data_IF_442799325079
#
_entry.id   IF_442799325079
#
_cell.length_a   1.000
_cell.length_b   1.000
_cell.length_c   1.000
_cell.angle_alpha   90.00
_cell.angle_beta   90.00
_cell.angle_gamma   90.00
#
_symmetry.space_group_name_H-M   'P 1'
#
loop_
_entity.id
_entity.type
_entity.pdbx_description
1 polymer ?
#
# COMPACT_ATOMS: atom_id res chain seq x y z
N UNK A 1 42.98 28.15 3.79
CA UNK A 1 42.96 27.20 2.48
C UNK A 1 42.30 25.80 3.38
N UNK A 2 41.22 25.81 3.18
CA UNK A 2 40.85 24.34 2.93
C UNK A 2 41.18 23.26 1.66
N UNK A 3 41.98 22.30 2.21
CA UNK A 3 42.37 21.08 1.34
C UNK A 3 41.63 20.55 1.17
N UNK A 4 41.02 20.42 0.00
CA UNK A 4 39.95 18.87 -0.24
C UNK A 4 40.96 18.23 -0.57
N UNK A 5 40.11 17.10 0.66
CA UNK A 5 40.49 16.31 0.20
C UNK A 5 39.45 15.21 -0.59
N UNK A 6 40.15 15.09 -1.93
CA UNK A 6 39.91 14.06 -2.85
C UNK A 6 39.73 12.83 -2.20
N UNK A 7 38.42 12.30 -1.99
CA UNK A 7 38.47 10.93 -1.27
C UNK A 7 38.84 10.32 -2.84
N UNK A 8 40.31 9.28 -2.81
CA UNK A 8 40.40 8.35 -3.87
C UNK A 8 39.54 7.60 -4.39
N UNK A 9 38.02 7.90 -4.67
CA UNK A 9 37.65 7.14 -4.96
C UNK A 9 36.43 8.10 -5.78
N UNK A 10 35.43 7.35 -6.71
CA UNK A 10 34.81 7.66 -7.94
C UNK A 10 33.48 8.53 -7.89
N UNK A 11 33.36 7.74 -6.53
CA UNK A 11 31.56 8.67 -5.84
C UNK A 11 31.77 9.00 -5.08
N UNK A 12 30.78 9.96 -4.85
CA UNK A 12 30.93 10.54 -3.22
C UNK A 12 29.61 9.67 -2.73
N UNK A 13 29.85 8.61 -2.31
CA UNK A 13 28.74 8.18 -1.36
C UNK A 13 29.16 8.47 0.06
N UNK A 14 28.95 8.88 1.27
CA UNK A 14 29.02 8.87 2.60
C UNK A 14 28.67 7.40 3.60
N UNK A 15 29.74 7.28 4.42
CA UNK A 15 29.55 6.15 5.57
C UNK A 15 28.21 6.65 6.14
N UNK A 16 28.06 8.04 6.36
CA UNK A 16 26.60 8.45 7.24
C UNK A 16 25.30 7.75 5.89
N UNK A 17 25.63 8.07 4.99
CA UNK A 17 24.02 7.70 4.27
C UNK A 17 23.83 5.97 4.17
N UNK A 18 24.93 5.00 4.52
CA UNK A 18 25.28 3.47 4.12
C UNK A 18 24.29 3.28 5.81
N UNK A 19 24.63 4.21 6.82
CA UNK A 19 24.70 3.99 8.35
C UNK A 19 22.74 4.53 8.42
N UNK A 20 22.28 5.57 8.06
CA UNK A 20 21.12 5.97 7.67
C UNK A 20 19.96 4.91 7.24
N UNK A 21 21.01 4.47 5.82
CA UNK A 21 20.09 3.20 5.30
C UNK A 21 20.16 1.76 6.12
N UNK A 22 21.01 1.78 6.77
CA UNK A 22 20.64 0.69 7.59
C UNK A 22 19.77 0.46 8.37
N UNK A 23 19.71 1.58 9.64
CA UNK A 23 18.70 2.15 10.33
C UNK A 23 17.50 1.77 9.45
N UNK A 24 16.92 2.23 8.64
CA UNK A 24 15.43 1.96 7.59
C UNK A 24 15.51 0.95 7.40
N UNK A 25 16.41 -0.30 6.61
CA UNK A 25 16.49 -1.72 6.83
C UNK A 25 15.92 -2.30 8.25
N UNK A 26 17.04 -1.97 8.85
CA UNK A 26 16.48 -2.88 10.27
C UNK A 26 14.97 -2.75 10.87
N UNK A 27 14.79 -1.07 10.88
CA UNK A 27 13.28 -0.82 11.12
C UNK A 27 12.25 -1.59 10.52
N UNK A 28 12.52 -1.62 9.18
CA UNK A 28 11.51 -2.51 8.52
C UNK A 28 11.28 -4.29 8.33
N UNK A 29 12.67 -4.49 8.77
CA UNK A 29 12.78 -6.41 9.55
C UNK A 29 12.91 -6.66 8.00
N UNK A 30 12.12 -7.73 7.40
CA UNK A 30 12.15 -8.68 6.65
C UNK A 30 12.92 -9.80 6.35
N UNK A 31 12.44 -11.04 5.64
CA UNK A 31 13.03 -12.18 5.32
C UNK A 31 14.30 -11.66 4.77
N UNK A 32 15.37 -12.93 4.55
CA UNK A 32 16.70 -13.27 4.15
C UNK A 32 16.43 -13.49 2.76
N UNK A 33 17.45 -12.63 1.75
CA UNK A 33 17.68 -12.98 0.37
C UNK A 33 18.21 -14.18 -0.07
N UNK A 34 18.69 -14.59 -1.45
CA UNK A 34 19.55 -15.55 -1.49
C UNK A 34 20.24 -15.79 -0.76
N UNK A 35 21.55 -15.15 -0.24
CA UNK A 35 22.38 -15.77 0.57
C UNK A 35 22.09 -15.81 2.12
N UNK A 36 20.57 -16.36 2.14
CA UNK A 36 20.32 -16.82 3.40
C UNK A 36 20.42 -16.27 4.54
N UNK A 37 21.39 -14.52 4.90
CA UNK A 37 21.72 -14.08 5.46
C UNK A 37 20.66 -12.91 6.27
N UNK A 38 20.16 -13.28 7.26
CA UNK A 38 19.02 -12.87 8.21
C UNK A 38 19.65 -10.70 8.96
N UNK A 39 18.58 -10.37 9.23
CA UNK A 39 18.90 -8.66 9.62
C UNK A 39 20.12 -9.18 11.25
N UNK A 40 19.71 -9.93 11.81
CA UNK A 40 20.30 -10.70 12.90
C UNK A 40 21.79 -11.06 12.40
N UNK A 41 21.89 -11.53 12.05
CA UNK A 41 23.22 -11.92 11.14
C UNK A 41 24.00 -11.18 10.56
N UNK A 42 23.51 -10.26 10.06
CA UNK A 42 24.25 -9.16 9.28
C UNK A 42 24.65 -8.52 10.61
N UNK A 43 23.91 -8.54 11.64
CA UNK A 43 24.15 -7.51 12.77
C UNK A 43 25.38 -7.85 13.98
N UNK A 44 25.92 -9.65 13.47
CA UNK A 44 26.99 -9.43 14.44
C UNK A 44 28.00 -9.03 13.73
N UNK A 45 28.42 -8.95 12.36
CA UNK A 45 29.73 -8.12 11.83
C UNK A 45 29.25 -6.82 11.25
N UNK A 46 28.20 -6.22 12.09
CA UNK A 46 27.72 -4.84 11.53
C UNK A 46 28.99 -3.77 10.64
N UNK A 47 29.84 -3.69 11.25
CA UNK A 47 30.50 -2.46 10.97
C UNK A 47 31.28 -3.17 10.01
N UNK A 48 31.95 -4.29 9.47
CA UNK A 48 32.64 -4.81 8.66
C UNK A 48 31.85 -5.23 7.03
N UNK A 49 30.39 -5.44 7.83
CA UNK A 49 29.58 -5.31 6.54
C UNK A 49 28.86 -4.08 5.72
N UNK A 50 29.00 -3.04 6.90
CA UNK A 50 28.39 -1.37 6.10
C UNK A 50 29.69 -1.22 5.34
N UNK A 51 30.95 -1.44 6.22
CA UNK A 51 32.35 -0.65 5.42
C UNK A 51 32.37 -1.42 4.12
N UNK A 52 32.25 -2.97 3.88
CA UNK A 52 32.06 -3.19 2.73
C UNK A 52 30.98 -2.79 1.83
N UNK A 53 29.32 -2.72 2.00
CA UNK A 53 28.52 -1.93 1.13
C UNK A 53 29.41 -0.67 0.56
N UNK A 54 29.61 0.38 1.69
CA UNK A 54 30.45 1.43 1.29
C UNK A 54 31.06 1.35 0.56
N UNK A 55 31.97 0.75 0.56
CA UNK A 55 33.65 0.25 -0.31
C UNK A 55 33.32 0.28 -1.61
N UNK A 56 32.37 -1.25 -1.68
CA UNK A 56 31.87 -1.02 -3.27
C UNK A 56 31.01 -0.26 -3.62
N UNK A 57 30.02 0.66 -3.42
CA UNK A 57 29.05 1.30 -3.48
C UNK A 57 29.99 3.03 -4.24
N UNK A 58 31.08 3.05 -3.25
CA UNK A 58 31.85 4.20 -3.52
C UNK A 58 33.28 3.74 -4.58
N UNK A 59 33.60 2.93 -4.72
CA UNK A 59 33.95 2.58 -5.72
C UNK A 59 33.40 1.64 -7.07
N UNK A 60 32.41 1.95 -7.49
CA UNK A 60 31.53 1.65 -8.64
C UNK A 60 31.38 -0.02 -8.70
N UNK A 61 32.21 -0.66 -7.63
CA UNK A 61 32.26 -2.19 -7.31
C UNK A 61 31.56 -3.35 -7.18
N UNK A 62 29.84 -2.48 -6.64
CA UNK A 62 29.29 -2.70 -6.68
C UNK A 62 28.83 -3.40 -7.11
N UNK A 63 28.04 -5.01 -7.51
CA UNK A 63 26.91 -5.46 -8.14
C UNK A 63 25.95 -6.06 -7.43
N UNK A 64 24.70 -6.59 -7.58
CA UNK A 64 23.62 -6.46 -7.05
C UNK A 64 23.20 -8.38 -7.41
N UNK A 65 23.11 -9.21 -6.11
CA UNK A 65 23.14 -10.59 -6.65
C UNK A 65 21.30 -10.76 -7.03
N UNK A 66 21.42 -12.02 -7.75
CA UNK A 66 19.93 -12.25 -7.75
C UNK A 66 19.34 -12.24 -6.78
N UNK A 67 17.80 -11.34 -7.17
CA UNK A 67 16.86 -11.23 -6.10
C UNK A 67 15.90 -12.69 -6.09
N UNK A 68 15.79 -13.50 -4.79
CA UNK A 68 14.94 -14.34 -4.36
C UNK A 68 13.94 -13.92 -4.88
N UNK A 69 12.99 -14.72 -5.54
CA UNK A 69 11.80 -14.58 -6.47
C UNK A 69 10.70 -15.80 -5.28
N UNK A 70 10.07 -15.02 -4.70
CA UNK A 70 8.85 -15.70 -3.41
C UNK A 70 7.32 -15.46 -4.06
N UNK A 71 6.72 -16.51 -4.72
CA UNK A 71 5.48 -16.41 -4.65
C UNK A 71 4.39 -16.44 -3.33
N UNK A 72 4.07 -15.02 -3.15
CA UNK A 72 2.92 -15.22 -2.69
C UNK A 72 1.54 -15.32 -3.27
N UNK A 73 0.06 -15.58 -2.56
CA UNK A 73 -0.99 -15.68 -3.29
C UNK A 73 -1.29 -13.99 -3.82
N UNK A 74 -2.08 -13.96 -4.80
CA UNK A 74 -2.89 -12.61 -4.43
C UNK A 74 -3.61 -12.49 -3.67
N UNK A 75 -3.80 -11.18 -3.43
CA UNK A 75 -4.82 -10.40 -2.71
C UNK A 75 -6.27 -10.10 -3.38
N UNK A 76 -7.15 -10.57 -2.58
CA UNK A 76 -8.45 -10.17 -2.93
C UNK A 76 -8.96 -11.35 -3.29
N UNK A 77 -8.60 -12.83 -2.49
CA UNK A 77 -9.06 -14.00 -3.40
C UNK A 77 -8.75 -14.32 -5.01
N UNK A 78 -8.11 -13.09 -5.68
CA UNK A 78 -7.97 -13.65 -7.26
C UNK A 78 -7.49 -15.18 -7.49
N UNK A 79 -7.69 -15.52 -8.39
CA UNK A 79 -6.76 -17.01 -8.48
C UNK A 79 -5.31 -16.34 -9.22
N UNK A 80 -4.34 -17.17 -8.44
CA UNK A 80 -2.98 -17.01 -9.41
C UNK A 80 -2.08 -16.73 -7.81
N UNK A 81 -0.64 -16.98 -7.93
CA UNK A 81 0.15 -16.06 -7.19
C UNK A 81 0.75 -14.72 -8.17
N UNK A 82 1.35 -14.14 -7.28
CA UNK A 82 2.32 -12.86 -7.04
C UNK A 82 3.68 -13.09 -7.23
N UNK A 83 4.70 -12.80 -7.85
CA UNK A 83 6.02 -13.05 -7.45
C UNK A 83 6.41 -11.41 -6.87
N UNK A 84 7.06 -12.03 -5.46
CA UNK A 84 7.72 -10.62 -4.57
C UNK A 84 8.71 -11.27 -4.72
N UNK A 85 9.70 -10.15 -5.23
CA UNK A 85 10.83 -10.24 -5.22
C UNK A 85 11.96 -9.50 -4.01
N UNK A 86 12.50 -10.70 -3.04
CA UNK A 86 13.27 -10.33 -1.90
C UNK A 86 15.39 -10.57 -2.35
N UNK A 87 15.68 -8.83 -2.16
CA UNK A 87 16.88 -8.93 -2.15
C UNK A 87 17.64 -9.61 -0.66
N UNK A 88 18.63 -9.51 -0.74
CA UNK A 88 19.53 -9.71 0.30
C UNK A 88 19.65 -8.38 1.51
N UNK A 89 20.24 -8.74 2.65
CA UNK A 89 19.74 -7.25 3.44
C UNK A 89 21.27 -6.37 3.16
N UNK A 90 22.28 -6.61 2.66
CA UNK A 90 23.25 -5.35 2.08
C UNK A 90 22.24 -4.96 1.15
N UNK A 91 21.83 -5.57 -0.08
CA UNK A 91 21.57 -5.01 -1.34
C UNK A 91 20.49 -3.95 -0.86
N UNK A 92 19.03 -4.20 -0.29
CA UNK A 92 17.95 -3.47 0.71
C UNK A 92 18.98 -2.44 1.03
N UNK A 93 20.08 -2.51 1.77
CA UNK A 93 20.79 -1.13 2.07
C UNK A 93 21.37 -0.41 1.36
N UNK A 94 22.11 -1.02 0.06
CA UNK A 94 22.60 -0.34 -0.95
C UNK A 94 21.49 0.72 -1.77
N UNK A 95 20.56 -0.28 -2.44
CA UNK A 95 19.25 0.22 -2.91
C UNK A 95 18.55 1.60 -1.71
N UNK A 96 18.68 1.19 -1.08
CA UNK A 96 17.85 2.73 0.29
C UNK A 96 18.55 3.77 0.15
N UNK A 97 20.08 3.72 -0.09
CA UNK A 97 21.14 4.90 -0.16
C UNK A 97 20.72 5.38 -1.35
N UNK A 98 20.45 4.57 -2.53
CA UNK A 98 19.81 5.58 -3.97
C UNK A 98 18.82 5.68 -4.04
N UNK A 99 17.48 4.91 -3.29
CA UNK A 99 16.26 5.56 -3.10
C UNK A 99 16.32 6.73 -1.91
N UNK A 100 16.98 7.32 -1.02
CA UNK A 100 17.14 8.30 -0.56
C UNK A 100 17.71 9.76 -0.84
N UNK A 101 18.69 9.15 -1.72
CA UNK A 101 19.38 10.26 -3.02
C UNK A 101 18.10 10.67 -3.98
N UNK A 102 17.36 9.76 -4.17
CA UNK A 102 16.30 10.00 -5.45
C UNK A 102 15.44 10.88 -5.04
N UNK A 103 14.63 10.51 -3.57
CA UNK A 103 13.75 11.01 -3.26
C UNK A 103 13.90 12.42 -2.71
N UNK A 104 14.98 12.77 -2.04
CA UNK A 104 15.38 14.46 -2.01
C UNK A 104 15.21 14.58 -3.25
N UNK A 105 15.82 14.79 -4.32
CA UNK A 105 15.20 15.33 -6.27
C UNK A 105 14.09 15.34 -6.59
N UNK A 106 13.47 13.93 -6.65
CA UNK A 106 12.08 13.99 -7.30
C UNK A 106 11.34 14.24 -6.39
N UNK A 107 10.95 14.51 -5.13
CA UNK A 107 9.92 14.63 -4.12
C UNK A 107 9.20 16.01 -4.33
N UNK A 108 9.73 17.21 -4.77
CA UNK A 108 9.23 18.13 -5.21
C UNK A 108 8.90 18.75 -6.26
N UNK A 109 8.91 17.68 -7.35
CA UNK A 109 8.70 17.81 -8.72
C UNK A 109 7.42 16.74 -8.62
N UNK A 110 6.97 16.23 -7.97
CA UNK A 110 5.92 15.09 -7.98
C UNK A 110 4.24 15.73 -7.51
N UNK A 111 3.33 15.35 -8.35
CA UNK A 111 2.05 16.01 -8.06
C UNK A 111 1.29 15.78 -7.32
N UNK A 112 1.01 16.90 -6.88
CA UNK A 112 0.33 16.80 -5.46
C UNK A 112 -0.67 15.64 -4.96
N UNK A 113 -1.44 15.43 -5.84
CA UNK A 113 -2.16 14.00 -5.75
C UNK A 113 -1.74 12.80 -6.01
N UNK A 114 -0.49 12.97 -6.17
CA UNK A 114 0.02 11.47 -6.11
C UNK A 114 0.49 11.42 -4.67
N UNK A 115 0.25 10.20 -4.33
CA UNK A 115 0.13 9.57 -2.47
C UNK A 115 0.59 8.53 -2.72
N UNK A 116 0.76 7.75 -3.40
CA UNK A 116 1.93 6.24 -2.76
C UNK A 116 3.26 6.17 -2.73
N UNK A 117 3.50 5.88 -1.76
CA UNK A 117 4.58 5.82 -1.52
C UNK A 117 5.88 6.93 -1.55
N UNK A 118 5.28 7.75 -0.86
CA UNK A 118 6.08 9.26 -0.86
C UNK A 118 5.42 9.94 1.02
N UNK A 119 6.49 10.53 0.99
CA UNK A 119 6.77 11.32 2.35
C UNK A 119 5.67 11.67 2.99
N UNK A 120 5.14 12.01 3.83
CA UNK A 120 3.93 12.32 5.14
C UNK A 120 2.46 12.61 3.54
N UNK A 121 2.42 11.39 3.01
CA UNK A 121 1.51 11.97 2.24
C UNK A 121 0.47 9.69 2.29
N UNK A 122 -0.44 9.40 2.61
CA UNK A 122 -1.57 8.94 2.87
C UNK A 122 -2.42 8.23 2.44
N UNK A 123 -2.84 6.81 1.94
CA UNK A 123 -3.92 6.44 1.65
C UNK A 123 -5.03 7.12 1.91
N UNK A 124 -5.32 7.29 3.41
CA UNK A 124 -6.43 8.25 3.55
C UNK A 124 -6.89 10.02 3.17
N UNK A 125 -5.21 10.37 2.92
CA UNK A 125 -5.23 11.25 2.09
C UNK A 125 -6.12 11.43 0.53
N UNK A 126 -5.17 10.42 0.22
CA UNK A 126 -6.22 10.14 -1.60
C UNK A 126 -7.79 9.62 -1.20
N UNK A 127 -7.75 9.02 -0.66
CA UNK A 127 -9.49 8.99 -0.15
C UNK A 127 -10.26 9.41 0.17
N UNK A 128 -9.89 10.77 1.08
CA UNK A 128 -10.47 12.04 1.44
C UNK A 128 -10.36 12.94 0.54
N UNK A 129 -9.93 13.13 -0.50
CA UNK A 129 -9.12 13.85 -2.02
C UNK A 129 -10.91 12.99 -2.51
N UNK A 130 -10.42 12.22 -2.98
CA UNK A 130 -11.60 11.46 -4.03
C UNK A 130 -12.62 11.72 -3.86
N UNK A 131 -13.29 11.28 -1.84
CA UNK A 131 -14.55 11.61 -1.91
C UNK A 131 -15.09 12.99 -2.10
N UNK A 132 -13.78 14.43 -1.84
CA UNK A 132 -14.59 15.23 -2.18
C UNK A 132 -15.21 16.06 -3.87
N UNK A 133 -13.85 15.10 -4.49
CA UNK A 133 -13.92 14.84 -5.53
C UNK A 133 -15.24 14.24 -6.56
N UNK A 134 -15.46 13.47 -5.95
CA UNK A 134 -16.79 12.97 -6.15
C UNK A 134 -18.36 13.39 -5.90
N UNK A 135 -18.02 14.40 -4.72
CA UNK A 135 -19.02 14.90 -5.19
C UNK A 135 -19.00 16.52 -5.48
N UNK A 136 -18.13 16.89 -6.80
CA UNK A 136 -18.19 17.85 -7.74
C UNK A 136 -18.47 17.67 -8.97
N UNK A 137 -17.80 15.80 -9.37
CA UNK A 137 -17.26 15.81 -10.56
C UNK A 137 -18.56 14.49 -10.76
N UNK A 138 -19.22 14.69 -11.51
CA UNK A 138 -20.24 13.13 -11.88
C UNK A 138 -19.86 12.26 -12.52
N UNK A 139 -18.81 11.92 -13.02
CA UNK A 139 -18.20 10.86 -13.18
C UNK A 139 -16.17 10.87 -13.11
N UNK A 140 -16.20 9.64 -13.28
CA UNK A 140 -14.80 8.92 -12.38
C UNK A 140 -14.65 7.85 -13.32
N UNK A 141 -13.52 7.86 -13.92
CA UNK A 141 -12.90 6.79 -14.25
C UNK A 141 -11.73 6.12 -13.53
N UNK A 142 -12.25 5.12 -12.79
CA UNK A 142 -11.19 3.94 -12.54
C UNK A 142 -10.52 3.31 -12.98
N UNK A 143 -9.25 3.36 -12.73
CA UNK A 143 -8.18 2.88 -13.16
C UNK A 143 -6.83 1.67 -12.78
N UNK A 144 -7.28 0.72 -14.02
CA UNK A 144 -6.67 -0.41 -12.97
C UNK A 144 -5.30 -0.79 -14.06
N UNK A 145 -3.92 -0.61 -13.94
CA UNK A 145 -2.81 -1.05 -15.18
C UNK A 145 -2.39 -2.60 -15.21
N UNK A 146 -2.49 -2.81 -15.60
CA UNK A 146 -2.49 -4.60 -15.82
C UNK A 146 -0.69 -5.02 -15.56
N UNK A 147 -0.02 -5.41 -14.68
CA UNK A 147 0.91 -5.89 -14.31
C UNK A 147 2.02 -4.77 -14.43
N UNK A 148 1.49 -3.89 -13.30
CA UNK A 148 2.68 -2.29 -13.62
C UNK A 148 4.13 -2.77 -13.23
N UNK A 149 3.90 -3.15 -12.32
CA UNK A 149 5.89 -3.70 -12.01
C UNK A 149 6.74 -4.70 -13.15
N UNK A 150 5.58 -5.33 -13.33
CA UNK A 150 6.13 -6.33 -14.49
C UNK A 150 6.29 -5.91 -15.75
N UNK A 151 5.77 -4.33 -16.25
CA UNK A 151 5.76 -4.11 -17.61
C UNK A 151 6.79 -2.60 -17.71
N UNK A 152 6.95 -1.85 -16.97
CA UNK A 152 7.91 -1.13 -16.80
C UNK A 152 9.00 -0.93 -17.92
N UNK A 153 9.16 -0.51 -18.78
CA UNK A 153 10.13 -0.16 -19.46
C UNK A 153 11.03 0.72 -19.21
N UNK A 154 12.43 0.02 -18.79
CA UNK A 154 13.87 0.35 -18.66
C UNK A 154 14.56 1.70 -18.81
N UNK A 155 14.64 1.46 -20.52
CA UNK A 155 14.93 3.09 -21.08
C UNK A 155 14.00 4.33 -20.94
N UNK A 156 12.86 4.22 -20.41
CA UNK A 156 11.84 5.14 -19.65
C UNK A 156 12.28 5.22 -18.16
N UNK A 157 12.45 4.57 -17.40
CA UNK A 157 13.24 4.77 -15.88
C UNK A 157 14.51 5.53 -16.37
N UNK A 158 15.26 4.95 -16.79
CA UNK A 158 17.00 4.99 -16.65
C UNK A 158 16.68 7.00 -17.67
N UNK A 159 16.31 7.51 -18.28
CA UNK A 159 15.96 8.33 -18.79
C UNK A 159 15.32 9.44 -18.36
N UNK A 160 14.18 8.85 -17.36
CA UNK A 160 13.73 9.87 -15.96
C UNK A 160 14.81 10.18 -14.70
N UNK A 161 15.26 9.08 -14.12
CA UNK A 161 16.19 8.87 -13.59
C UNK A 161 17.49 10.13 -14.04
N UNK A 162 18.06 10.27 -15.21
CA UNK A 162 19.21 11.39 -15.93
C UNK A 162 18.25 12.23 -15.84
N UNK A 163 17.20 12.54 -16.26
CA UNK A 163 17.04 14.03 -16.01
C UNK A 163 16.67 14.38 -14.78
N UNK A 164 17.16 14.08 -13.51
CA UNK A 164 16.88 14.39 -12.18
C UNK A 164 18.13 14.26 -10.94
N UNK A 165 19.52 13.93 -12.23
CA UNK A 165 20.30 13.58 -11.20
C UNK A 165 21.78 13.61 -12.08
N UNK A 166 23.01 14.30 -12.10
CA UNK A 166 24.21 14.28 -12.62
C UNK A 166 25.04 12.88 -11.98
N UNK A 167 25.11 12.62 -11.12
CA UNK A 167 25.31 11.51 -10.06
C UNK A 167 25.58 10.07 -10.78
N UNK A 168 26.47 9.89 -11.71
CA UNK A 168 26.83 8.41 -12.37
C UNK A 168 26.36 7.02 -11.89
N UNK A 169 26.68 7.69 -10.36
CA UNK A 169 26.41 6.18 -9.74
C UNK A 169 24.99 5.92 -9.35
N UNK A 170 24.40 6.85 -9.46
CA UNK A 170 22.75 6.28 -9.08
C UNK A 170 22.45 5.79 -10.65
N UNK A 171 22.54 6.24 -11.98
CA UNK A 171 22.53 5.57 -12.99
C UNK A 171 23.04 4.51 -13.21
N UNK A 172 24.22 4.21 -12.90
CA UNK A 172 24.96 2.60 -12.78
C UNK A 172 24.10 1.69 -12.24
N UNK A 173 23.67 1.99 -10.37
CA UNK A 173 23.34 1.19 -9.33
C UNK A 173 21.66 0.90 -10.40
N UNK A 174 20.94 2.54 -10.41
CA UNK A 174 19.68 1.70 -10.65
C UNK A 174 19.86 0.61 -12.07
N UNK A 175 20.67 0.82 -13.14
CA UNK A 175 20.86 0.17 -14.07
C UNK A 175 21.13 -1.42 -13.71
N UNK A 176 21.97 -1.72 -13.38
CA UNK A 176 22.39 -2.97 -11.99
C UNK A 176 21.02 -3.55 -11.49
N UNK A 177 20.19 -3.20 -10.82
CA UNK A 177 19.68 -3.39 -10.44
C UNK A 177 18.09 -3.86 -11.11
N UNK A 178 17.85 -3.28 -12.06
CA UNK A 178 17.13 -3.43 -12.66
C UNK A 178 17.22 -4.81 -13.84
N UNK A 179 18.48 -4.47 -14.21
CA UNK A 179 19.21 -5.92 -14.52
C UNK A 179 19.49 -7.51 -14.04
N UNK A 180 19.33 -6.81 -12.76
CA UNK A 180 19.70 -8.24 -11.78
C UNK A 180 18.41 -9.75 -11.63
N UNK A 181 18.81 -10.30 -11.78
CA UNK A 181 17.87 -11.70 -12.10
C UNK A 181 17.09 -11.76 -11.48
N UNK A 182 15.81 -12.95 -11.57
CA UNK A 182 15.14 -13.16 -10.36
C UNK A 182 15.91 -14.96 -10.06
N UNK A 183 16.05 -15.44 -9.11
CA UNK A 183 16.41 -17.08 -8.70
C UNK A 183 15.14 -17.38 -8.24
N UNK A 184 14.59 -18.32 -8.61
CA UNK A 184 13.77 -19.06 -8.75
C UNK A 184 13.74 -19.89 -7.22
N UNK A 185 12.30 -20.85 -7.04
CA UNK A 185 12.64 -21.22 -6.07
C UNK A 185 13.33 -23.25 -5.97
N UNK A 186 13.71 -23.34 -7.54
CA UNK A 186 14.65 -23.97 -7.91
C UNK A 186 16.29 -23.91 -8.01
N UNK A 187 16.30 -22.70 -7.93
CA UNK A 187 17.49 -22.43 -7.70
C UNK A 187 18.05 -21.61 -9.57
N UNK A 188 17.16 -21.68 -10.56
CA UNK A 188 17.20 -21.32 -11.67
C UNK A 188 17.13 -19.81 -12.10
N UNK A 189 17.96 -19.34 -12.93
CA UNK A 189 18.15 -17.52 -12.61
C UNK A 189 16.76 -17.16 -14.07
N UNK A 190 16.29 -16.35 -13.87
CA UNK A 190 14.96 -15.88 -14.81
C UNK A 190 15.64 -14.30 -15.09
N UNK A 191 16.37 -13.83 -15.98
CA UNK A 191 16.78 -13.11 -16.74
C UNK A 191 15.64 -11.86 -17.29
N UNK A 192 15.12 -10.60 -16.97
CA UNK A 192 14.25 -9.55 -17.89
C UNK A 192 15.13 -8.60 -18.06
N UNK A 193 13.39 -8.03 -19.10
CA UNK A 193 13.94 -6.86 -20.42
C UNK A 193 13.31 -5.86 -19.94
N UNK A 194 12.64 -5.83 -19.02
CA UNK A 194 11.28 -4.81 -18.32
C UNK A 194 11.33 -5.15 -17.20
N UNK A 195 10.48 -3.99 -16.24
CA UNK A 195 9.94 -4.08 -14.86
C UNK A 195 10.81 -4.14 -13.88
N UNK A 196 10.78 -3.75 -13.02
CA UNK A 196 10.87 -3.67 -11.34
C UNK A 196 10.88 -4.45 -10.40
N UNK A 197 11.35 -5.39 -9.40
CA UNK A 197 10.93 -6.03 -8.37
C UNK A 197 10.44 -5.79 -7.79
N UNK A 198 9.39 -6.42 -7.46
CA UNK A 198 8.33 -6.19 -6.30
C UNK A 198 8.53 -6.47 -4.46
N UNK A 199 9.16 -5.94 -4.25
CA UNK A 199 9.81 -5.75 -2.60
C UNK A 199 11.38 -5.59 -2.75
N UNK A 200 11.87 -4.67 -4.03
CA UNK A 200 12.78 -4.05 -3.88
C UNK A 200 12.58 -2.48 -3.01
N UNK A 201 13.80 -1.72 -2.23
CA UNK A 201 13.42 -0.76 -2.02
C UNK A 201 14.03 0.31 -2.76
N UNK A 202 14.48 0.00 -3.87
CA UNK A 202 14.62 1.53 -4.86
C UNK A 202 13.07 1.26 -6.12
N UNK A 203 12.32 0.46 -6.15
CA UNK A 203 11.63 0.39 -6.84
C UNK A 203 10.20 1.30 -6.58
N UNK A 204 9.71 1.66 -5.33
CA UNK A 204 8.75 2.67 -5.16
C UNK A 204 8.83 3.69 -6.07
N UNK A 205 10.48 4.65 -5.49
CA UNK A 205 10.64 6.20 -6.02
C UNK A 205 10.83 5.70 -7.78
N UNK A 206 11.49 4.73 -8.02
CA UNK A 206 11.56 4.36 -9.80
C UNK A 206 9.82 4.62 -10.35
N UNK A 207 9.13 3.39 -9.53
CA UNK A 207 7.74 3.26 -10.48
C UNK A 207 7.13 4.95 -9.95
N UNK A 208 7.48 5.61 -9.02
CA UNK A 208 6.36 6.79 -8.59
C UNK A 208 6.99 7.58 -10.06
N UNK A 209 8.33 8.03 -10.32
CA UNK A 209 9.30 8.75 -11.27
C UNK A 209 8.90 8.67 -12.61
N UNK A 210 8.53 6.99 -13.03
CA UNK A 210 7.97 6.62 -14.52
C UNK A 210 6.71 7.30 -14.63
N UNK A 211 5.56 6.99 -13.09
CA UNK A 211 4.37 7.42 -13.63
C UNK A 211 3.86 9.13 -13.38
N UNK A 212 4.92 9.91 -12.98
CA UNK A 212 4.98 11.05 -13.03
C UNK A 212 4.92 11.41 -14.70
N UNK A 213 6.01 10.71 -15.45
CA UNK A 213 6.10 11.71 -16.85
C UNK A 213 5.19 10.95 -17.50
N UNK A 214 4.69 9.74 -16.81
CA UNK A 214 4.03 8.48 -17.87
C UNK A 214 2.70 9.27 -17.87
N UNK A 215 2.06 8.93 -16.74
CA UNK A 215 0.41 9.98 -16.01
C UNK A 215 0.28 11.23 -15.95
N UNK A 216 1.15 11.49 -14.50
CA UNK A 216 0.78 12.88 -13.76
C UNK A 216 0.82 13.87 -14.89
N UNK A 217 2.46 14.82 -15.36
CA UNK A 217 2.44 15.44 -16.17
C UNK A 217 1.98 15.29 -17.54
N UNK A 218 1.63 14.02 -18.39
CA UNK A 218 0.73 13.91 -19.62
C UNK A 218 -0.75 14.36 -18.90
N UNK A 219 -1.37 13.74 -18.21
CA UNK A 219 -2.41 14.25 -17.83
C UNK A 219 -2.69 15.88 -17.65
N UNK A 220 -1.84 16.26 -17.06
CA UNK A 220 -2.31 17.94 -16.67
C UNK A 220 -2.10 18.61 -18.06
N UNK A 221 -0.81 18.44 -18.76
CA UNK A 221 -0.64 18.70 -20.11
C UNK A 221 -2.19 18.93 -21.44
N UNK A 222 -1.88 17.24 -21.24
CA UNK A 222 -3.56 17.13 -22.00
C UNK A 222 -4.99 17.51 -21.72
N UNK A 223 -5.00 17.43 -20.56
CA UNK A 223 -6.33 17.60 -19.90
C UNK A 223 -6.32 18.54 -18.89
N UNK A 224 -5.88 19.97 -18.50
CA UNK A 224 -5.82 20.58 -17.52
C UNK A 224 -7.09 20.54 -16.58
N UNK A 225 -8.11 20.98 -16.98
CA UNK A 225 -9.06 20.65 -16.81
C UNK A 225 -9.94 19.38 -15.57
N UNK A 226 -9.07 18.28 -15.45
CA UNK A 226 -9.19 16.98 -15.47
C UNK A 226 -8.18 17.11 -13.97
N UNK A 227 -8.96 16.55 -12.57
CA UNK A 227 -8.59 15.74 -11.65
C UNK A 227 -8.08 14.35 -11.14
N UNK A 228 -7.20 14.47 -10.40
CA UNK A 228 -7.16 13.00 -10.09
C UNK A 228 -6.48 12.42 -8.97
N UNK A 229 -6.61 11.62 -8.68
CA UNK A 229 -5.92 10.75 -7.55
C UNK A 229 -4.82 9.63 -8.20
N UNK A 230 -3.64 9.54 -7.73
CA UNK A 230 -3.01 8.28 -8.06
C UNK A 230 -2.11 7.92 -6.71
N UNK A 231 -2.05 6.18 -6.54
CA UNK A 231 -1.38 5.60 -5.25
C UNK A 231 -0.81 4.74 -6.36
N UNK A 232 0.83 4.81 -6.16
CA UNK A 232 1.37 4.08 -6.92
C UNK A 232 0.75 3.57 -8.78
N UNK A 233 0.13 2.61 -8.83
CA UNK A 233 -0.40 2.28 -9.99
C UNK A 233 -1.76 2.35 -9.73
N UNK A 234 -2.46 2.35 -8.68
CA UNK A 234 -4.26 3.23 -8.32
C UNK A 234 -3.97 4.39 -8.94
N UNK A 235 -5.20 4.32 -9.98
CA UNK A 235 -5.64 6.13 -10.32
C UNK A 235 -6.73 6.11 -10.36
N UNK A 236 -7.36 7.31 -10.24
CA UNK A 236 -8.77 7.69 -9.56
C UNK A 236 -9.13 8.70 -10.63
N UNK A 237 -10.05 9.33 -11.93
CA UNK A 237 -10.06 10.58 -12.42
C UNK A 237 -11.25 11.10 -12.73
N UNK A 238 -11.46 12.94 -12.76
CA UNK A 238 -12.54 13.06 -12.49
C UNK A 238 -13.15 13.82 -13.60
N UNK A 239 -14.27 13.49 -13.92
CA UNK A 239 -14.81 13.98 -15.32
C UNK A 239 -16.03 14.58 -15.07
N UNK A 240 -16.24 16.16 -15.53
CA UNK A 240 -17.99 16.38 -15.40
C UNK A 240 -18.83 16.00 -16.09
N UNK A 241 -18.60 14.94 -17.89
CA UNK A 241 -19.61 14.34 -17.75
C UNK A 241 -18.98 12.95 -19.01
N UNK A 242 -20.42 12.40 -19.16
CA UNK A 242 -19.95 10.42 -19.85
C UNK A 242 -18.51 10.95 -21.10
N UNK A 243 -19.30 12.04 -21.79
CA UNK A 243 -18.44 11.99 -23.30
C UNK A 243 -16.96 12.70 -22.88
N UNK A 244 -16.52 13.34 -21.98
CA UNK A 244 -15.42 13.57 -21.45
C UNK A 244 -14.83 12.67 -20.98
N UNK A 245 -15.33 11.44 -20.45
CA UNK A 245 -14.25 10.17 -19.64
C UNK A 245 -14.34 9.50 -20.42
N UNK A 246 -15.26 9.33 -21.47
CA UNK A 246 -14.79 8.16 -22.63
C UNK A 246 -13.51 8.89 -23.59
N UNK A 247 -13.64 9.99 -23.95
CA UNK A 247 -12.69 10.61 -24.46
C UNK A 247 -10.80 10.61 -23.86
N UNK A 248 -11.12 10.96 -22.27
CA UNK A 248 -9.71 10.97 -21.70
C UNK A 248 -9.31 9.54 -21.35
N UNK A 249 -10.32 8.21 -21.52
CA UNK A 249 -9.97 7.32 -21.50
C UNK A 249 -9.29 6.65 -22.66
N UNK A 250 -9.93 7.10 -23.75
CA UNK A 250 -9.61 6.56 -24.93
C UNK A 250 -7.84 7.09 -25.11
N UNK A 251 -7.78 8.11 -25.09
CA UNK A 251 -6.68 9.42 -25.30
C UNK A 251 -5.55 8.60 -24.14
N UNK A 252 -5.72 7.61 -22.49
CA UNK A 252 -4.83 7.44 -21.53
C UNK A 252 -4.71 6.30 -21.93
N UNK A 253 -5.90 4.54 -22.86
CA UNK A 253 -5.27 3.76 -23.10
C UNK A 253 -3.97 3.89 -24.67
N UNK A 254 -4.06 4.99 -25.62
CA UNK A 254 -2.94 5.05 -26.60
C UNK A 254 -1.56 5.51 -25.81
N UNK A 255 -2.00 6.50 -24.38
CA UNK A 255 -0.59 6.98 -23.87
C UNK A 255 0.05 5.83 -22.95
N UNK A 256 -0.55 5.05 -22.58
CA UNK A 256 -0.10 4.00 -21.86
C UNK A 256 0.04 2.72 -22.57
N UNK A 257 -0.26 2.62 -23.83
CA UNK A 257 0.39 1.63 -24.85
C UNK A 257 1.68 2.11 -25.39
N UNK A 258 1.90 3.62 -25.49
CA UNK A 258 3.69 4.46 -26.06
C UNK A 258 4.32 4.11 -24.99
N UNK A 259 3.73 4.08 -23.53
CA UNK A 259 5.20 4.04 -22.81
C UNK A 259 5.10 2.82 -22.00
N UNK A 260 4.56 1.28 -22.87
CA UNK A 260 4.66 0.09 -22.67
C UNK A 260 3.83 -0.47 -21.59
N UNK A 261 2.79 0.20 -21.20
CA UNK A 261 1.73 -0.35 -20.02
C UNK A 261 0.70 -0.74 -20.62
N UNK A 262 -0.01 -1.17 -20.30
CA UNK A 262 -1.71 -1.63 -20.91
C UNK A 262 -3.06 -1.51 -19.24
N UNK A 263 -3.47 -1.28 -19.77
CA UNK A 263 -4.99 -0.56 -18.81
C UNK A 263 -5.58 -2.01 -18.92
N UNK A 264 -5.97 -2.51 -17.45
CA UNK A 264 -6.49 -3.93 -17.87
C UNK A 264 -8.48 -3.77 -18.16
N UNK A 265 -8.67 -4.13 -19.27
CA UNK A 265 -9.70 -4.50 -19.96
C UNK A 265 -11.22 -4.20 -19.15
N UNK A 266 -11.08 -5.38 -18.10
CA UNK A 266 -12.24 -5.62 -17.43
C UNK A 266 -12.69 -4.59 -16.11
N UNK A 267 -11.19 -3.83 -15.18
CA UNK A 267 -11.53 -3.64 -14.54
C UNK A 267 -11.50 -2.17 -14.41
N UNK A 268 -10.75 -1.65 -15.67
CA UNK A 268 -10.99 -0.37 -16.09
C UNK A 268 -12.24 0.20 -16.28
N UNK A 269 -12.70 1.43 -15.74
CA UNK A 269 -14.13 1.65 -15.58
C UNK A 269 -14.33 2.93 -15.72
N UNK A 270 -15.68 3.17 -16.19
CA UNK A 270 -16.22 4.99 -16.06
C UNK A 270 -17.36 4.41 -14.94
N UNK A 271 -17.69 5.31 -14.34
CA UNK A 271 -18.58 5.18 -13.06
C UNK A 271 -19.35 6.43 -12.93
N UNK A 272 -20.59 6.20 -12.80
CA UNK A 272 -21.64 7.81 -12.40
C UNK A 272 -21.31 7.57 -10.81
N UNK A 273 -20.99 8.75 -10.55
CA UNK A 273 -21.31 9.19 -8.92
C UNK A 273 -22.86 9.74 -8.47
N UNK A 274 -23.72 8.83 -8.42
CA UNK A 274 -24.93 8.97 -8.52
C UNK A 274 -24.88 9.00 -6.92
N UNK A 275 -25.47 10.22 -6.68
CA UNK A 275 -26.51 11.01 -5.35
C UNK A 275 -27.98 11.37 -5.86
N UNK A 276 -28.81 12.07 -4.70
CA UNK A 276 -29.46 12.81 -4.67
C UNK A 276 -29.68 13.87 -5.62
N UNK A 277 -29.01 14.60 -5.95
CA UNK A 277 -29.47 15.76 -7.02
C UNK A 277 -28.92 14.86 -8.44
N UNK A 278 -28.14 13.93 -8.54
CA UNK A 278 -27.90 13.22 -9.69
C UNK A 278 -28.78 12.06 -10.43
N UNK A 279 -29.87 12.30 -11.07
CA UNK A 279 -30.69 11.62 -11.40
C UNK A 279 -30.76 10.00 -12.44
N UNK A 280 -29.70 10.68 -13.23
CA UNK A 280 -29.49 9.48 -14.28
C UNK A 280 -29.28 8.27 -14.09
N UNK A 281 -29.52 7.24 -14.67
CA UNK A 281 -29.66 5.81 -13.97
C UNK A 281 -28.21 5.44 -15.38
N UNK A 282 -27.41 4.36 -14.44
CA UNK A 282 -26.20 4.11 -15.13
C UNK A 282 -25.87 2.97 -14.56
N UNK A 283 -25.39 1.51 -15.07
CA UNK A 283 -25.08 0.52 -14.92
C UNK A 283 -23.71 0.49 -13.70
N UNK A 284 -22.56 1.51 -14.00
CA UNK A 284 -21.85 1.02 -13.42
C UNK A 284 -21.70 2.81 -12.01
N UNK A 285 -22.12 2.40 -10.80
CA UNK A 285 -22.72 3.30 -9.82
C UNK A 285 -21.79 2.91 -8.81
N UNK A 286 -20.47 2.45 -9.24
CA UNK A 286 -20.06 2.24 -7.78
C UNK A 286 -18.31 1.36 -8.17
N UNK A 287 -17.22 1.90 -7.70
CA UNK A 287 -15.91 1.63 -7.86
C UNK A 287 -14.82 1.88 -6.52
N UNK A 288 -14.04 0.59 -6.66
CA UNK A 288 -12.86 0.67 -5.58
C UNK A 288 -11.81 1.03 -5.15
N UNK A 289 -11.24 1.77 -4.32
CA UNK A 289 -9.68 2.73 -4.10
C UNK A 289 -9.62 2.66 -2.91
N UNK A 290 -7.99 1.81 -2.94
CA UNK A 290 -7.39 1.55 -1.62
C UNK A 290 -7.92 0.79 -0.67
N UNK A 291 -8.91 -0.21 -0.84
CA UNK A 291 -10.00 -1.00 0.03
C UNK A 291 -10.82 0.13 0.32
N UNK A 292 -11.83 1.36 -0.22
CA UNK A 292 -12.87 1.43 -0.12
C UNK A 292 -13.79 1.31 -0.68
N UNK A 293 -15.38 0.97 -0.99
CA UNK A 293 -15.66 0.93 -2.16
C UNK A 293 -16.94 2.25 -2.30
N UNK A 294 -16.63 3.06 -2.88
CA UNK A 294 -17.51 4.08 -3.22
C UNK A 294 -18.80 3.85 -3.87
N UNK A 295 -19.91 4.10 -3.90
CA UNK A 295 -20.84 3.83 -4.04
C UNK A 295 -22.03 4.65 -3.12
N UNK A 296 -23.63 5.12 -4.13
CA UNK A 296 -24.89 5.80 -3.42
C UNK A 296 -24.73 5.31 -2.24
N UNK A 297 -24.86 5.88 -1.28
CA UNK A 297 -25.33 5.54 0.24
C UNK A 297 -25.96 6.74 1.22
N UNK A 298 -26.90 6.42 2.23
CA UNK A 298 -27.50 7.04 2.69
C UNK A 298 -26.86 7.55 3.51
N UNK A 299 -26.92 9.19 3.67
CA UNK A 299 -26.14 9.75 4.61
C UNK A 299 -27.55 10.84 5.70
N UNK A 300 -27.06 10.93 6.76
CA UNK A 300 -27.85 11.99 7.34
C UNK A 300 -27.40 13.84 7.54
N UNK A 301 -27.82 14.67 7.62
CA UNK A 301 -27.61 16.14 7.50
C UNK A 301 -27.66 15.99 9.40
N UNK A 302 -27.02 17.55 9.82
CA UNK A 302 -27.34 17.85 11.39
C UNK A 302 -28.73 18.26 11.66
N UNK A 303 -30.06 18.57 10.96
CA UNK A 303 -31.02 18.55 11.09
C UNK A 303 -32.61 17.56 10.93
N UNK A 304 -31.49 16.01 10.57
CA UNK A 304 -32.33 15.21 10.70
C UNK A 304 -32.40 14.61 9.30
N UNK A 305 -32.49 15.11 8.08
CA UNK A 305 -33.03 15.04 6.53
C UNK A 305 -32.01 13.72 6.40
N UNK A 306 -32.74 12.74 5.69
CA UNK A 306 -31.76 11.74 5.12
C UNK A 306 -31.48 11.88 3.80
N UNK A 307 -30.67 11.90 3.03
CA UNK A 307 -30.46 11.76 1.64
C UNK A 307 -29.53 10.74 1.20
N UNK A 308 -29.37 10.63 -0.04
CA UNK A 308 -28.39 10.02 -0.55
C UNK A 308 -27.43 10.32 -1.34
N UNK A 309 -25.91 10.22 -0.49
CA UNK A 309 -24.01 10.72 -0.93
C UNK A 309 -23.36 9.58 -1.79
N UNK A 310 -22.65 10.32 -2.82
CA UNK A 310 -21.44 9.26 -3.27
C UNK A 310 -20.10 8.85 -1.92
N UNK A 311 -20.57 7.78 -1.64
CA UNK A 311 -19.60 8.00 -0.05
C UNK A 311 -18.92 6.97 -0.43
N UNK A 312 -17.21 6.97 0.29
CA UNK A 312 -16.49 5.25 0.61
C UNK A 312 -16.42 5.09 1.67
N UNK A 313 -16.87 3.64 1.69
CA UNK A 313 -16.96 2.69 3.06
C UNK A 313 -15.40 1.47 2.63
N UNK A 314 -15.90 0.78 4.03
CA UNK A 314 -14.86 -0.62 3.29
C UNK A 314 -15.37 -1.24 2.53
N UNK A 315 -13.94 -1.99 1.59
CA UNK A 315 -15.01 -2.95 0.85
C UNK A 315 -15.06 -4.34 1.07
N UNK A 316 -16.07 -4.93 0.92
CA UNK A 316 -16.17 -6.33 0.60
C UNK A 316 -15.25 -6.67 0.85
N UNK A 317 -14.07 -7.20 0.12
CA UNK A 317 -13.34 -7.80 0.01
C UNK A 317 -12.11 -7.58 1.37
N UNK A 318 -12.33 -6.28 1.89
CA UNK A 318 -11.96 -6.19 3.13
C UNK A 318 -12.53 -6.47 4.39
N UNK A 319 -13.54 -6.90 4.24
CA UNK A 319 -14.53 -7.22 5.36
C UNK A 319 -14.57 -8.50 5.09
N UNK A 320 -14.08 -9.18 4.19
CA UNK A 320 -14.11 -10.82 4.13
C UNK A 320 -12.80 -11.00 4.42
N UNK A 321 -11.67 -10.22 4.30
CA UNK A 321 -10.40 -10.44 4.58
C UNK A 321 -10.49 -10.24 6.63
N UNK A 322 -10.62 -8.84 7.02
CA UNK A 322 -10.61 -8.74 8.32
C UNK A 322 -11.85 -10.19 8.97
N UNK A 323 -12.97 -10.50 8.46
CA UNK A 323 -13.76 -11.81 8.80
C UNK A 323 -12.85 -12.88 9.10
N UNK A 324 -12.16 -13.17 8.19
CA UNK A 324 -11.29 -14.21 7.87
C UNK A 324 -9.85 -14.52 8.72
N UNK A 325 -9.35 -13.16 9.47
CA UNK A 325 -8.73 -13.15 10.41
C UNK A 325 -9.09 -13.20 11.38
N UNK A 326 -10.30 -12.69 11.97
CA UNK A 326 -10.72 -12.53 13.30
C UNK A 326 -11.08 -14.60 13.43
N UNK A 327 -12.15 -15.32 12.41
CA UNK A 327 -11.82 -16.59 12.55
C UNK A 327 -10.46 -17.45 12.83
N UNK A 328 -9.28 -16.99 12.43
CA UNK A 328 -8.19 -17.45 12.48
C UNK A 328 -7.43 -16.99 13.95
N UNK A 329 -8.05 -16.56 14.78
CA UNK A 329 -7.51 -15.92 16.10
C UNK A 329 -7.90 -17.22 17.51
N UNK A 330 -9.21 -17.84 16.43
CA UNK A 330 -9.51 -19.38 17.29
C UNK A 330 -10.08 -18.84 18.57
N UNK A 331 -10.40 -17.37 19.09
CA UNK A 331 -10.26 -17.36 20.57
C UNK A 331 -11.52 -18.13 21.12
N UNK A 332 -12.38 -18.63 21.05
CA UNK A 332 -12.97 -19.78 21.78
C UNK A 332 -12.44 -20.87 21.68
N UNK A 333 -11.10 -21.36 21.50
CA UNK A 333 -10.14 -22.28 21.96
C UNK A 333 -8.97 -21.99 22.75
N UNK A 334 -8.58 -20.63 22.84
CA UNK A 334 -7.70 -20.15 23.66
C UNK A 334 -8.30 -19.91 25.33
N UNK A 335 -8.83 -21.29 26.08
CA UNK A 335 -9.47 -21.30 27.23
C UNK A 335 -8.30 -20.29 28.40
N UNK A 336 -6.89 -20.70 28.14
CA UNK A 336 -5.97 -20.86 28.78
C UNK A 336 -5.41 -19.22 28.74
N UNK A 337 -6.10 -18.98 28.20
CA UNK A 337 -5.68 -17.23 27.63
C UNK A 337 -6.56 -16.26 29.30
N UNK A 338 -6.09 -15.73 29.68
CA UNK A 338 -6.65 -14.39 30.36
C UNK A 338 -7.49 -13.79 29.07
N UNK A 339 -8.35 -12.33 29.92
CA UNK A 339 -8.73 -11.23 29.11
C UNK A 339 -7.64 -10.36 28.46
N UNK A 340 -6.69 -10.13 29.39
CA UNK A 340 -6.04 -9.19 29.07
C UNK A 340 -5.04 -9.76 28.02
N UNK A 341 -4.82 -10.93 28.04
CA UNK A 341 -3.77 -11.88 26.79
C UNK A 341 -4.87 -11.74 25.12
N UNK A 342 -6.16 -11.56 25.26
CA UNK A 342 -7.11 -11.74 23.62
C UNK A 342 -6.79 -10.04 23.95
N UNK A 343 -6.78 -9.21 24.64
CA UNK A 343 -6.99 -8.03 24.43
C UNK A 343 -5.86 -7.60 23.62
N UNK A 344 -4.41 -7.82 24.36
CA UNK A 344 -3.16 -7.14 24.22
C UNK A 344 -3.31 -7.93 22.68
N UNK A 345 -3.01 -9.11 22.33
CA UNK A 345 -3.26 -10.10 21.09
C UNK A 345 -4.47 -9.48 19.91
N UNK A 346 -5.51 -9.35 20.18
CA UNK A 346 -6.09 -8.19 18.86
C UNK A 346 -6.21 -7.13 18.82
N UNK A 347 -6.36 -6.37 20.11
CA UNK A 347 -6.66 -5.03 20.19
C UNK A 347 -5.48 -3.85 19.37
N UNK A 348 -3.98 -3.99 18.44
CA UNK A 348 -3.22 -3.33 18.01
C UNK A 348 -4.02 -3.62 16.46
N UNK A 349 -4.42 -4.94 16.33
CA UNK A 349 -5.16 -5.34 14.67
C UNK A 349 -6.27 -4.48 14.62
N UNK A 350 -7.37 -4.66 15.93
CA UNK A 350 -8.76 -4.06 15.77
C UNK A 350 -8.56 -2.52 15.15
N UNK A 351 -7.59 -1.55 16.31
CA UNK A 351 -7.17 -0.49 16.13
C UNK A 351 -6.06 0.04 14.68
N UNK A 352 -6.18 -0.65 14.82
CA UNK A 352 -5.29 -0.28 12.72
C UNK A 352 -6.64 -0.70 11.86
N UNK A 353 -7.77 -1.18 12.22
CA UNK A 353 -8.60 -1.48 11.23
C UNK A 353 -9.70 -0.76 11.35
N UNK A 354 -10.09 0.03 12.64
CA UNK A 354 -11.05 1.18 12.98
C UNK A 354 -10.51 2.51 12.28
N UNK A 355 -8.80 2.73 12.59
CA UNK A 355 -8.40 4.05 12.49
C UNK A 355 -8.32 3.88 10.82
N UNK A 356 -7.97 3.46 9.81
CA UNK A 356 -7.98 2.94 8.82
C UNK A 356 -9.23 3.03 7.84
N UNK A 357 -10.36 1.88 8.02
CA UNK A 357 -11.65 1.61 7.48
C UNK A 357 -12.85 2.98 8.15
N UNK A 358 -12.16 3.29 9.37
CA UNK A 358 -13.63 3.50 9.81
C UNK A 358 -13.39 5.21 9.77
N UNK A 359 -12.30 5.97 9.03
CA UNK A 359 -12.37 7.65 8.52
C UNK A 359 -13.78 8.13 8.00
N UNK A 360 -14.18 7.26 7.61
CA UNK A 360 -14.99 7.83 6.38
C UNK A 360 -16.44 7.23 6.93
N UNK A 361 -16.90 6.18 6.54
CA UNK A 361 -18.07 5.59 6.99
C UNK A 361 -18.26 4.50 8.02
N UNK A 362 -17.59 4.74 9.23
CA UNK A 362 -17.54 3.68 10.40
C UNK A 362 -18.43 2.63 10.64
N UNK A 363 -20.19 2.56 10.07
CA UNK A 363 -21.10 1.94 9.93
C UNK A 363 -21.04 0.52 9.60
N UNK A 364 -19.85 0.05 8.53
CA UNK A 364 -19.92 -0.67 7.62
C UNK A 364 -18.91 -1.62 8.10
N UNK A 365 -18.31 -1.17 9.42
CA UNK A 365 -17.40 -1.95 9.93
C UNK A 365 -18.14 -2.53 11.09
N UNK A 366 -19.18 -2.19 11.46
CA UNK A 366 -19.99 -2.74 12.76
C UNK A 366 -20.22 -4.35 12.80
N UNK A 367 -20.55 -5.27 11.52
CA UNK A 367 -20.69 -6.62 11.48
C UNK A 367 -19.49 -7.48 11.74
N UNK A 368 -18.25 -7.10 11.56
CA UNK A 368 -16.85 -7.26 11.71
C UNK A 368 -16.57 -7.43 13.01
N UNK A 369 -16.65 -6.04 13.49
CA UNK A 369 -16.40 -5.75 15.17
C UNK A 369 -17.33 -6.71 15.85
N UNK A 370 -18.76 -6.89 16.03
CA UNK A 370 -19.83 -7.55 16.53
C UNK A 370 -19.39 -9.09 16.29
N UNK A 371 -18.92 -9.90 15.31
CA UNK A 371 -18.33 -10.68 15.21
C UNK A 371 -17.38 -11.88 15.71
N UNK A 372 -16.47 -10.02 16.67
CA UNK A 372 -15.30 -10.09 17.55
C UNK A 372 -15.88 -10.08 18.76
N UNK A 373 -17.25 -10.01 18.81
CA UNK A 373 -18.03 -10.11 20.77
C UNK A 373 -18.48 -11.24 20.14
N UNK A 374 -19.46 -11.72 19.43
CA UNK A 374 -19.47 -13.33 18.97
C UNK A 374 -18.30 -14.32 19.65
N UNK A 375 -17.21 -14.07 19.35
CA UNK A 375 -16.17 -14.99 19.40
C UNK A 375 -15.94 -14.77 20.91
N UNK A 376 -15.30 -13.67 21.68
CA UNK A 376 -15.32 -13.49 22.79
C UNK A 376 -16.42 -14.08 23.88
N UNK A 377 -17.90 -14.18 23.66
CA UNK A 377 -18.79 -14.75 24.02
C UNK A 377 -18.44 -16.40 24.09
N UNK A 378 -17.99 -16.63 23.16
CA UNK A 378 -18.08 -17.62 23.07
C UNK A 378 -16.88 -18.43 23.35
N UNK A 379 -15.83 -17.50 23.95
CA UNK A 379 -14.84 -17.91 24.69
C UNK A 379 -15.20 -17.72 26.03
N UNK A 380 -15.87 -17.09 26.70
CA UNK A 380 -16.37 -16.74 28.12
C UNK A 380 -17.13 -17.86 28.23
N UNK A 381 -18.16 -18.82 27.63
CA UNK A 381 -18.74 -19.52 28.07
C UNK A 381 -18.08 -20.99 27.99
N UNK A 382 -16.75 -21.31 27.12
CA UNK A 382 -15.94 -22.20 27.26
C UNK A 382 -15.04 -22.88 28.67
N UNK A 383 -14.77 -21.08 28.69
CA UNK A 383 -13.70 -20.82 29.50
C UNK A 383 -14.34 -21.42 31.26
N UNK A 384 -15.35 -20.78 31.60
CA UNK A 384 -16.16 -20.49 32.51
C UNK A 384 -17.39 -21.65 32.70
N UNK A 385 -16.73 -22.93 32.59
CA UNK A 385 -18.48 -23.66 32.46
C UNK A 385 -19.18 -23.87 33.24
N UNK A 386 -18.93 -24.05 34.40
CA UNK A 386 -19.41 -23.79 35.97
C UNK A 386 -20.25 -22.33 36.19
N UNK A 387 -20.14 -21.55 35.54
CA UNK A 387 -21.33 -19.92 35.68
C UNK A 387 -22.17 -20.13 34.75
N UNK A 388 -22.70 -20.99 33.60
CA UNK A 388 -23.78 -20.68 32.86
C UNK A 388 -24.17 -20.39 31.45
N UNK A 389 -25.27 -20.62 31.75
CA UNK A 389 -26.18 -20.10 30.66
C UNK A 389 -25.84 -18.85 29.14
N UNK A 390 -26.12 -18.96 28.63
CA UNK A 390 -25.90 -17.70 27.37
C UNK A 390 -26.20 -16.61 27.62
N UNK A 391 -27.39 -16.45 28.34
CA UNK A 391 -27.74 -14.98 29.16
C UNK A 391 -26.62 -14.58 30.66
N UNK A 392 -26.09 -15.16 30.89
CA UNK A 392 -25.81 -14.87 32.27
C UNK A 392 -23.93 -14.38 31.31
N UNK A 393 -23.61 -15.13 30.44
CA UNK A 393 -22.08 -15.04 29.52
C UNK A 393 -22.70 -13.25 28.93
N UNK A 394 -23.46 -12.87 28.43
CA UNK A 394 -23.88 -12.58 27.58
C UNK A 394 -24.05 -10.75 29.01
N UNK A 395 -24.83 -11.04 30.00
CA UNK A 395 -24.85 -9.88 30.91
C UNK A 395 -23.09 -9.22 31.72
N UNK A 396 -22.64 -10.97 32.11
CA UNK A 396 -20.87 -10.54 32.45
C UNK A 396 -20.36 -9.85 31.58
N UNK A 397 -20.21 -10.10 29.87
CA UNK A 397 -19.68 -9.59 28.78
C UNK A 397 -20.42 -7.78 28.74
N UNK A 398 -21.03 -7.70 28.74
CA UNK A 398 -21.54 -6.15 28.96
C UNK A 398 -21.55 -5.42 30.04
N UNK A 399 -21.75 -6.00 31.10
CA UNK A 399 -20.98 -5.60 32.29
C UNK A 399 -19.74 -4.96 32.09
N UNK A 400 -18.68 -5.93 32.31
CA UNK A 400 -17.24 -5.67 31.75
C UNK A 400 -17.34 -4.62 30.55
N UNK A 401 -17.93 -4.62 29.61
CA UNK A 401 -17.69 -3.16 28.55
C UNK A 401 -18.21 -2.10 29.08
N UNK A 402 -19.41 -1.94 30.17
CA UNK A 402 -20.03 -0.72 30.63
C UNK A 402 -19.17 0.14 31.31
N UNK A 403 -18.04 -1.23 32.58
CA UNK A 403 -17.00 -0.44 33.57
C UNK A 403 -15.58 0.19 32.76
N UNK A 404 -15.45 -0.61 31.20
CA UNK A 404 -14.05 -0.95 31.11
C UNK A 404 -14.43 -0.59 29.59
N UNK A 405 -15.06 0.48 29.12
CA UNK A 405 -15.39 0.34 27.25
C UNK A 405 -14.18 0.88 26.88
N UNK A 406 -12.83 0.82 27.36
CA UNK A 406 -11.72 0.66 25.99
C UNK A 406 -10.91 -0.57 26.45
N UNK A 407 -11.65 -1.27 27.07
CA UNK A 407 -10.64 -2.50 27.43
C UNK A 407 -10.53 -3.57 25.78
N UNK A 408 -11.34 -3.74 25.17
CA UNK A 408 -11.33 -4.68 23.47
C UNK A 408 -11.85 -2.90 23.10
N UNK A 409 -11.06 -2.82 22.01
CA UNK A 409 -10.92 -1.98 20.90
C UNK A 409 -12.20 -0.90 20.23
N UNK A 410 -12.79 -2.39 19.81
CA UNK A 410 -14.11 -2.23 19.02
C UNK A 410 -15.29 -1.84 20.14
N UNK A 411 -15.40 -2.20 21.08
CA UNK A 411 -15.92 -1.48 22.34
C UNK A 411 -16.41 -0.19 22.44
N UNK A 412 -15.67 0.89 21.91
CA UNK A 412 -16.26 2.09 21.35
C UNK A 412 -16.98 1.88 20.69
N UNK A 413 -17.29 1.40 19.68
CA UNK A 413 -18.65 1.51 18.46
C UNK A 413 -19.50 0.20 18.35
N UNK A 414 -18.71 -0.67 19.47
CA UNK A 414 -19.68 -2.11 18.79
C UNK A 414 -19.40 -2.48 20.74
N UNK A 415 -21.14 -1.90 21.62
CA UNK A 415 -20.78 -2.61 22.52
C UNK A 415 -21.64 -3.85 22.55
N UNK A 416 -21.09 -4.89 23.81
CA UNK A 416 -22.09 -6.22 23.77
C UNK A 416 -23.41 -6.22 24.15
N UNK A 417 -23.95 -6.41 23.69
CA UNK A 417 -25.62 -5.81 23.60
C UNK A 417 -25.83 -7.20 24.89
N UNK A 418 -27.43 -7.25 25.70
CA UNK A 418 -27.89 -7.81 26.56
C UNK A 418 -28.77 -8.85 26.07
N UNK A 419 -29.13 -8.51 24.78
CA UNK A 419 -30.03 -9.36 24.28
C UNK A 419 -29.88 -10.84 24.20
#
# INVERSE_FOLDING_TARGET
MDQLKVSGKPFDISKQEVWDAWIKVKGNQGAPGVDGVSIEEFEKDLRGNLYKIWNRMSSGTYFPPPVMAVEIPKQHGAPGTRVLGVPTVADRIAQTVVAAYLEKRVEPIFHPDSYGYRPRRSALDAVGTCRRRCWKYDWVIDIDIRKFFDSVRWDLVLKAVEAHTDARWVVLYVTRWLAAPLQQPDGTLRTRDRGTPQGSAVSPVLANLFMHYAFDRWLVREFPGVAFERYADDAVVHCTSASQARRVLAALQGRMAEVGLELHPDKTKIVYCKDSNRRGSFEQVSFTFLGYTFLPRSAQRRDGVVFTAFLPAVSREALKKMSTSVRSWRLHRRINSTEADLARMINPIVRGWMAYYGAFYHTELTPVLDRINTYLLRWIMKKYRKSGTLRKARQAMAQAAARRPRYFAHWIWVKPAVK
#
